data_IF_971488717082
#
_entry.id   IF_971488717082
#
_cell.length_a   1.000
_cell.length_b   1.000
_cell.length_c   1.000
_cell.angle_alpha   90.00
_cell.angle_beta   90.00
_cell.angle_gamma   90.00
#
_symmetry.space_group_name_H-M   'P 1'
#
loop_
_entity.id
_entity.type
_entity.pdbx_description
1 polymer ?
#
# COMPACT_ATOMS: atom_id res chain seq x y z
N UNK A 1 -7.23 26.57 -18.55
CA UNK A 1 -8.71 26.26 -17.62
C UNK A 1 -7.68 25.21 -16.42
N UNK A 2 -6.81 25.07 -15.63
CA UNK A 2 -6.33 24.45 -14.50
C UNK A 2 -7.69 24.56 -13.41
N UNK A 3 -8.24 23.37 -13.51
CA UNK A 3 -8.82 23.10 -12.25
C UNK A 3 -8.31 22.10 -11.12
N UNK A 4 -6.91 21.12 -11.18
CA UNK A 4 -6.56 20.74 -9.96
C UNK A 4 -6.41 21.59 -8.90
N UNK A 5 -7.77 21.64 -7.91
CA UNK A 5 -7.84 21.99 -6.94
C UNK A 5 -7.14 21.70 -5.61
N UNK A 6 -6.14 22.14 -5.30
CA UNK A 6 -5.56 21.20 -3.54
C UNK A 6 -6.54 20.71 -2.83
N UNK A 7 -7.77 20.53 -2.71
CA UNK A 7 -8.88 19.96 -2.47
C UNK A 7 -8.72 18.32 -2.90
N UNK A 8 -8.58 18.20 -4.33
CA UNK A 8 -8.91 17.00 -4.78
C UNK A 8 -7.90 15.87 -4.12
N UNK A 9 -6.49 16.52 -3.98
CA UNK A 9 -6.16 14.63 -3.17
C UNK A 9 -6.50 14.30 -1.69
N UNK A 10 -6.72 15.89 -1.16
CA UNK A 10 -7.55 15.75 0.41
C UNK A 10 -8.94 14.69 0.20
N UNK A 11 -9.42 14.74 -1.05
CA UNK A 11 -11.05 13.79 -0.74
C UNK A 11 -10.46 12.39 -1.20
N UNK A 12 -9.75 12.58 -2.05
CA UNK A 12 -8.94 11.24 -2.68
C UNK A 12 -8.43 10.03 -1.74
N UNK A 13 -7.41 10.78 -1.04
CA UNK A 13 -6.84 10.31 0.62
C UNK A 13 -7.77 9.33 1.55
N UNK A 14 -9.17 10.01 1.72
CA UNK A 14 -9.96 9.52 2.41
C UNK A 14 -11.09 8.38 1.38
N UNK A 15 -10.65 7.98 0.34
CA UNK A 15 -11.49 7.01 -0.66
C UNK A 15 -10.48 5.80 -0.57
N UNK A 16 -8.77 6.00 -0.22
CA UNK A 16 -7.88 5.08 -0.09
C UNK A 16 -8.18 4.22 1.35
N UNK A 17 -8.30 2.82 0.62
CA UNK A 17 -8.76 2.05 1.87
C UNK A 17 -7.22 1.46 2.67
N UNK A 18 -6.49 1.64 1.98
CA UNK A 18 -4.85 1.39 2.46
C UNK A 18 -4.94 2.97 3.36
N UNK A 19 -3.85 2.59 4.44
CA UNK A 19 -3.67 3.51 5.21
C UNK A 19 -2.71 4.45 4.69
N UNK A 20 -2.34 5.95 4.70
CA UNK A 20 -1.76 7.21 4.55
C UNK A 20 -1.49 8.13 5.36
N UNK A 21 -0.27 8.51 5.64
CA UNK A 21 0.24 9.61 6.28
C UNK A 21 1.30 10.89 6.08
N UNK A 22 0.75 11.97 6.01
CA UNK A 22 1.23 13.07 5.65
C UNK A 22 1.96 13.79 6.77
N UNK A 23 3.13 13.63 6.28
CA UNK A 23 4.07 14.31 7.24
C UNK A 23 4.50 15.91 7.11
N UNK A 24 5.08 16.71 8.22
CA UNK A 24 5.89 18.10 7.64
C UNK A 24 7.51 17.89 7.69
N UNK A 25 8.13 18.60 7.44
CA UNK A 25 9.71 18.62 7.57
C UNK A 25 9.92 17.76 8.97
N UNK A 26 9.70 18.31 9.82
CA UNK A 26 9.75 18.27 11.57
C UNK A 26 9.73 16.99 12.04
N UNK A 27 8.72 15.79 10.79
CA UNK A 27 8.66 14.25 10.93
C UNK A 27 7.10 14.60 12.10
N UNK A 28 6.60 15.96 12.24
CA UNK A 28 4.79 15.65 12.84
C UNK A 28 4.44 15.37 12.02
N UNK A 29 2.89 14.97 12.26
CA UNK A 29 1.59 14.27 11.63
C UNK A 29 1.02 15.64 11.13
N UNK A 30 0.82 15.90 9.78
CA UNK A 30 -0.17 16.94 9.34
C UNK A 30 -1.03 16.25 9.06
N UNK A 31 -0.98 15.22 8.75
CA UNK A 31 -2.71 14.45 8.37
C UNK A 31 -2.40 13.05 8.22
N UNK A 32 -3.74 12.38 8.86
CA UNK A 32 -3.42 10.61 8.51
C UNK A 32 -4.92 10.45 8.05
N UNK A 33 -5.45 9.86 6.99
CA UNK A 33 -6.41 9.06 6.82
C UNK A 33 -7.24 8.41 7.45
N UNK A 34 -8.27 7.72 7.89
CA UNK A 34 -9.06 7.06 8.43
C UNK A 34 -8.37 5.36 8.75
N UNK A 35 -8.05 5.08 7.62
CA UNK A 35 -6.84 4.11 8.00
C UNK A 35 -6.14 3.76 8.17
N UNK A 36 -5.13 5.01 8.25
CA UNK A 36 -4.02 5.29 8.75
C UNK A 36 -4.12 5.48 10.70
N UNK A 37 -5.53 6.40 10.59
CA UNK A 37 -6.09 6.47 12.21
C UNK A 37 -6.21 5.43 13.11
N UNK A 38 -7.13 4.33 11.98
CA UNK A 38 -7.49 2.74 12.81
C UNK A 38 -6.04 2.17 13.35
N UNK A 39 -5.16 2.06 12.65
CA UNK A 39 -3.99 1.43 12.95
C UNK A 39 -2.53 2.17 14.36
N UNK A 40 -2.72 3.96 14.22
CA UNK A 40 -1.99 4.57 14.84
C UNK A 40 -3.10 4.82 15.93
N UNK A 41 -4.30 4.32 16.36
CA UNK A 41 -4.80 4.89 17.74
C UNK A 41 -6.10 6.26 17.48
N UNK A 42 -6.29 6.44 18.34
CA UNK A 42 -7.37 7.71 18.49
C UNK A 42 -6.71 9.14 18.27
N UNK A 43 -5.28 8.52 18.97
CA UNK A 43 -4.51 10.11 18.08
C UNK A 43 -3.55 9.65 17.28
N UNK A 44 -3.10 9.89 15.70
CA UNK A 44 -2.02 9.99 15.03
C UNK A 44 -1.34 10.11 15.09
N UNK A 45 -0.97 11.73 15.61
CA UNK A 45 0.03 12.07 16.35
C UNK A 45 0.89 11.05 16.96
N UNK A 46 -0.13 11.12 18.03
CA UNK A 46 0.60 10.16 19.22
C UNK A 46 1.57 8.78 18.78
N UNK A 47 0.49 7.67 18.00
CA UNK A 47 1.16 6.47 17.46
C UNK A 47 2.15 6.55 16.43
N UNK A 48 1.82 7.89 15.81
CA UNK A 48 3.20 8.00 15.44
C UNK A 48 4.48 8.37 16.00
N UNK A 49 4.28 9.31 17.12
CA UNK A 49 5.59 9.59 17.90
C UNK A 49 6.55 8.38 18.44
N UNK A 50 5.19 7.09 18.89
CA UNK A 50 5.49 5.74 19.02
C UNK A 50 6.50 5.20 18.61
N UNK A 51 5.46 4.39 17.89
CA UNK A 51 6.42 4.24 16.31
C UNK A 51 7.73 4.66 15.78
N UNK A 52 7.93 6.23 15.36
CA UNK A 52 8.90 6.75 15.53
C UNK A 52 10.25 6.27 16.71
N UNK A 53 10.22 6.05 17.61
CA UNK A 53 10.45 6.16 19.26
C UNK A 53 10.77 4.36 19.07
N UNK A 54 10.74 4.12 18.53
CA UNK A 54 10.33 2.06 18.73
C UNK A 54 11.58 1.87 17.71
N UNK A 55 11.60 2.87 16.21
CA UNK A 55 11.89 2.88 15.11
C UNK A 55 13.45 3.41 15.17
N UNK A 56 13.60 4.37 15.99
CA UNK A 56 14.60 5.32 16.69
C UNK A 56 15.47 5.91 15.40
N UNK A 57 16.83 6.04 15.16
CA UNK A 57 17.39 6.90 14.08
C UNK A 57 17.23 6.41 12.76
N UNK A 58 16.95 4.88 12.33
CA UNK A 58 16.85 4.31 11.51
C UNK A 58 15.64 5.06 10.58
N UNK A 59 14.19 5.39 10.81
CA UNK A 59 13.34 5.75 10.09
C UNK A 59 13.42 7.13 9.64
N UNK A 60 14.14 8.24 10.69
CA UNK A 60 14.69 9.24 10.04
C UNK A 60 15.90 9.62 8.89
N UNK A 61 16.74 8.55 9.36
CA UNK A 61 17.36 7.80 7.99
C UNK A 61 16.91 7.59 6.45
N UNK A 62 16.45 6.72 6.62
CA UNK A 62 15.38 6.19 5.91
C UNK A 62 14.34 7.36 4.95
N UNK A 63 14.01 7.92 5.59
CA UNK A 63 13.21 9.01 4.79
C UNK A 63 13.90 10.00 4.12
N UNK A 64 15.26 10.55 4.66
CA UNK A 64 16.03 11.35 4.22
C UNK A 64 16.45 10.30 2.86
N UNK A 65 17.40 9.52 2.95
CA UNK A 65 18.01 8.60 1.72
C UNK A 65 16.94 8.24 0.85
N UNK A 66 15.53 7.87 1.09
CA UNK A 66 14.44 7.62 0.16
C UNK A 66 14.04 9.03 -0.55
N UNK A 67 14.56 10.17 -0.37
CA UNK A 67 13.04 11.40 -0.71
C UNK A 67 14.67 11.68 -1.78
N UNK A 68 16.23 12.07 -1.26
CA UNK A 68 17.30 11.73 -2.06
C UNK A 68 17.33 10.71 -3.12
N UNK A 69 16.92 9.58 -3.10
CA UNK A 69 16.94 8.30 -3.82
C UNK A 69 15.59 8.88 -4.86
N UNK A 70 14.42 9.05 -4.53
CA UNK A 70 12.94 9.40 -5.09
C UNK A 70 13.44 10.76 -5.90
N UNK A 71 13.89 12.15 -5.53
CA UNK A 71 14.45 13.12 -6.11
C UNK A 71 15.33 13.15 -7.34
N UNK A 72 16.45 11.92 -7.47
CA UNK A 72 17.40 11.58 -8.52
C UNK A 72 16.60 10.83 -9.59
N UNK A 73 15.26 10.33 -9.18
CA UNK A 73 14.42 9.30 -9.99
C UNK A 73 14.95 7.80 -9.98
N UNK A 74 15.61 7.56 -8.46
CA UNK A 74 16.35 6.29 -8.63
C UNK A 74 14.86 5.81 -7.28
N UNK A 75 15.17 3.87 -7.11
CA UNK A 75 14.67 3.06 -6.54
C UNK A 75 15.33 3.90 -4.91
N UNK A 76 13.70 3.84 -4.21
CA UNK A 76 14.52 4.19 -2.82
C UNK A 76 14.88 3.04 -2.10
N UNK A 77 15.63 3.33 -1.16
CA UNK A 77 16.34 1.71 -0.20
C UNK A 77 14.82 1.22 0.41
N UNK A 78 14.82 -0.25 0.85
CA UNK A 78 13.72 -0.53 1.78
C UNK A 78 13.56 0.11 2.72
N UNK A 79 12.31 -0.16 3.46
CA UNK A 79 11.87 0.87 4.88
C UNK A 79 12.34 -0.06 5.52
N UNK A 80 12.59 0.44 6.86
CA UNK A 80 12.79 -0.23 8.49
C UNK A 80 11.44 -1.22 8.40
N UNK A 81 11.41 -2.34 8.88
CA UNK A 81 9.70 -2.96 9.06
C UNK A 81 9.36 -2.26 10.65
N UNK A 82 8.63 -1.56 10.72
CA UNK A 82 7.65 -0.93 11.58
C UNK A 82 6.72 -2.32 12.27
N UNK A 83 6.96 -2.13 14.15
CA UNK A 83 6.19 -3.39 14.47
C UNK A 83 4.80 -2.23 15.21
N UNK A 84 3.95 -3.08 15.09
CA UNK A 84 2.87 -2.21 15.86
C UNK A 84 2.58 -3.19 17.44
N UNK A 85 2.03 -2.59 18.25
CA UNK A 85 1.72 -2.69 19.83
C UNK A 85 1.15 -4.23 19.51
N UNK A 86 0.14 -4.08 18.08
CA UNK A 86 -0.71 -5.70 18.64
C UNK A 86 0.39 -6.94 18.06
N UNK A 87 1.48 -6.88 17.55
CA UNK A 87 2.49 -7.56 16.60
C UNK A 87 2.15 -7.50 14.80
N UNK A 88 1.26 -6.71 14.50
CA UNK A 88 1.00 -6.26 13.07
C UNK A 88 2.62 -6.06 12.40
N UNK A 89 3.17 -6.09 10.95
CA UNK A 89 4.30 -5.50 10.59
C UNK A 89 3.90 -4.06 9.70
N UNK A 90 4.33 -3.14 9.48
CA UNK A 90 3.92 -2.05 9.04
C UNK A 90 5.24 -2.00 8.09
N UNK A 91 4.83 -2.11 6.32
CA UNK A 91 6.29 -1.51 5.62
C UNK A 91 5.94 -0.15 4.89
N UNK A 92 6.60 0.83 5.17
CA UNK A 92 6.02 2.23 4.77
C UNK A 92 6.84 2.60 2.98
N UNK A 93 5.99 3.24 2.36
CA UNK A 93 6.50 3.51 1.34
C UNK A 93 6.32 5.17 0.84
N UNK A 94 7.70 5.60 0.66
CA UNK A 94 7.58 7.04 0.27
C UNK A 94 6.88 7.32 -1.49
N UNK A 95 5.73 7.88 -1.28
CA UNK A 95 5.31 8.41 -2.72
C UNK A 95 5.02 9.76 -2.87
N UNK A 96 5.64 10.64 -2.02
CA UNK A 96 6.18 11.78 -2.22
C UNK A 96 5.12 13.05 -2.29
N UNK A 97 4.86 13.92 -1.91
CA UNK A 97 4.26 15.54 -2.46
C UNK A 97 4.53 16.66 -1.93
N UNK A 98 5.62 17.41 -2.28
CA UNK A 98 6.26 18.52 -1.66
C UNK A 98 5.43 19.88 -1.01
N UNK A 99 6.11 20.41 -0.54
CA UNK A 99 6.81 20.39 0.53
C UNK A 99 6.55 19.21 1.72
N UNK A 100 6.05 18.37 1.80
CA UNK A 100 5.57 17.23 3.07
C UNK A 100 6.09 15.60 2.35
N UNK A 101 6.06 15.21 3.57
CA UNK A 101 6.42 13.18 3.01
C UNK A 101 4.99 12.68 3.35
N UNK A 102 4.31 12.31 2.23
CA UNK A 102 3.56 11.47 1.62
C UNK A 102 3.82 10.13 1.75
N UNK A 103 3.48 9.22 2.78
CA UNK A 103 3.67 7.52 3.29
C UNK A 103 2.85 7.20 3.00
N UNK A 104 2.59 6.02 2.36
CA UNK A 104 1.90 4.83 2.00
C UNK A 104 2.47 3.42 3.42
N UNK A 105 1.53 3.34 3.95
CA UNK A 105 1.90 2.14 4.65
C UNK A 105 1.35 0.68 4.60
N UNK A 106 1.79 -0.26 4.10
CA UNK A 106 1.22 -1.42 3.84
C UNK A 106 1.36 -2.44 5.16
N UNK A 107 0.13 -2.62 5.61
CA UNK A 107 0.25 -3.83 6.72
C UNK A 107 0.34 -4.79 6.10
N UNK A 108 1.30 -5.89 7.10
CA UNK A 108 1.37 -7.06 6.50
C UNK A 108 0.95 -7.71 8.01
N UNK A 109 -0.56 -8.55 7.78
CA UNK A 109 -0.78 -8.90 8.90
C UNK A 109 0.43 -10.12 9.24
N UNK A 110 0.68 -10.37 10.50
CA UNK A 110 0.75 -11.71 10.81
C UNK A 110 -0.06 -12.82 10.28
N UNK A 111 0.46 -13.27 9.02
CA UNK A 111 -0.24 -14.67 8.49
C UNK A 111 -1.67 -14.30 8.55
N UNK A 112 -2.16 -13.42 7.53
CA UNK A 112 -3.35 -13.62 6.81
C UNK A 112 -2.59 -14.13 5.61
N UNK A 113 -2.86 -15.28 5.35
CA UNK A 113 -2.41 -15.72 3.83
C UNK A 113 -3.45 -15.32 2.71
N UNK A 114 -2.84 -14.68 1.75
CA UNK A 114 -3.14 -14.18 0.51
C UNK A 114 -4.54 -15.02 0.26
N UNK A 115 -5.88 -14.61 0.07
CA UNK A 115 -6.83 -15.46 0.00
C UNK A 115 -6.42 -16.33 -1.24
N UNK A 116 -5.98 -17.53 -1.41
CA UNK A 116 -5.59 -18.34 -2.31
C UNK A 116 -6.42 -17.90 -3.25
N UNK A 117 -5.12 -17.75 -4.32
CA UNK A 117 -5.60 -16.86 -5.39
C UNK A 117 -6.97 -17.79 -6.35
N UNK A 118 -7.10 -18.89 -6.28
CA UNK A 118 -8.80 -19.50 -6.11
C UNK A 118 -9.83 -18.76 -5.93
N UNK A 119 -9.73 -18.45 -4.42
CA UNK A 119 -10.93 -17.66 -3.41
C UNK A 119 -11.03 -16.41 -4.39
N UNK A 120 -10.13 -15.27 -4.83
CA UNK A 120 -10.07 -14.27 -5.78
C UNK A 120 -11.04 -14.82 -6.90
N UNK A 121 -9.99 -15.55 -7.46
CA UNK A 121 -10.95 -16.10 -9.10
C UNK A 121 -12.26 -16.23 -8.70
N UNK A 122 -12.78 -17.11 -7.65
CA UNK A 122 -13.98 -17.17 -7.64
C UNK A 122 -14.93 -16.37 -7.04
N UNK A 123 -14.81 -14.89 -6.96
CA UNK A 123 -15.59 -13.90 -6.23
C UNK A 123 -15.58 -13.32 -7.47
N UNK A 124 -14.75 -13.06 -8.75
CA UNK A 124 -14.86 -12.33 -9.66
C UNK A 124 -16.22 -12.43 -10.81
N UNK A 125 -17.19 -11.44 -10.73
CA UNK A 125 -18.24 -11.55 -11.42
C UNK A 125 -17.75 -11.65 -12.54
N UNK A 126 -16.56 -11.40 -13.28
CA UNK A 126 -16.30 -11.04 -14.60
C UNK A 126 -15.23 -12.40 -14.99
N UNK A 127 -15.06 -12.99 -16.05
CA UNK A 127 -14.64 -13.80 -16.91
C UNK A 127 -13.22 -13.85 -16.59
N UNK A 128 -12.65 -14.59 -15.39
CA UNK A 128 -10.94 -14.46 -15.14
C UNK A 128 -10.39 -16.02 -15.64
N UNK A 129 -8.79 -15.39 -15.90
CA UNK A 129 -8.32 -16.83 -16.37
C UNK A 129 -6.81 -16.55 -15.68
N UNK A 130 -5.65 -17.42 -15.30
CA UNK A 130 -4.39 -16.84 -14.81
C UNK A 130 -3.79 -17.84 -15.70
N UNK A 131 -2.99 -17.69 -16.55
CA UNK A 131 -1.87 -18.31 -17.13
C UNK A 131 -0.09 -18.24 -17.12
N UNK A 132 0.45 -19.27 -17.46
CA UNK A 132 2.00 -19.35 -17.27
C UNK A 132 2.24 -18.18 -18.26
N UNK A 133 3.35 -17.41 -17.72
CA UNK A 133 4.08 -16.14 -18.63
C UNK A 133 5.03 -16.80 -19.32
N UNK A 134 5.23 -18.04 -19.15
CA UNK A 134 6.60 -18.35 -19.89
C UNK A 134 6.28 -19.59 -20.86
N UNK A 135 5.24 -19.78 -20.96
CA UNK A 135 4.63 -20.94 -22.54
C UNK A 135 3.37 -20.47 -22.29
N UNK A 136 2.41 -19.64 -22.02
CA UNK A 136 0.75 -19.25 -22.06
C UNK A 136 -0.16 -20.37 -21.70
N UNK A 137 0.59 -21.13 -21.12
CA UNK A 137 -0.33 -22.50 -20.47
C UNK A 137 -1.42 -21.82 -19.25
N UNK A 138 -2.78 -22.22 -19.95
CA UNK A 138 -3.63 -22.00 -18.63
C UNK A 138 -3.81 -22.49 -17.10
N UNK A 139 -3.12 -22.09 -16.14
CA UNK A 139 -3.16 -22.81 -14.88
C UNK A 139 -4.70 -22.32 -14.04
N UNK A 140 -5.59 -21.58 -14.41
CA UNK A 140 -6.28 -21.91 -13.56
C UNK A 140 -7.61 -20.70 -14.02
N UNK A 141 -8.70 -21.01 -13.96
CA UNK A 141 -10.02 -20.11 -14.47
C UNK A 141 -11.15 -20.08 -13.91
N UNK A 142 -12.24 -19.10 -13.62
CA UNK A 142 -13.46 -19.09 -12.96
C UNK A 142 -14.74 -19.46 -13.32
N UNK A 143 -15.62 -19.30 -13.11
CA UNK A 143 -16.76 -20.49 -13.64
C UNK A 143 -17.70 -19.42 -14.78
N UNK A 144 -17.11 -17.86 -14.25
CA UNK A 144 -18.11 -16.78 -15.77
C UNK A 144 -16.95 -16.87 -16.74
N UNK A 145 -15.64 -17.46 -16.83
CA UNK A 145 -15.08 -17.94 -18.03
C UNK A 145 -15.85 -19.21 -18.53
N UNK A 146 -15.76 -20.20 -17.81
CA UNK A 146 -16.40 -21.46 -18.47
C UNK A 146 -17.66 -21.08 -18.54
N UNK A 147 -18.33 -20.61 -18.23
CA UNK A 147 -19.99 -19.91 -18.79
C UNK A 147 -19.71 -19.28 -20.43
N UNK A 148 -18.62 -18.49 -20.64
CA UNK A 148 -18.14 -18.13 -22.00
C UNK A 148 -17.55 -18.75 -22.69
N UNK A 149 -16.77 -20.09 -22.14
CA UNK A 149 -15.91 -20.59 -23.35
C UNK A 149 -16.23 -22.08 -22.88
N UNK A 150 -17.00 -23.15 -22.99
CA UNK A 150 -17.31 -24.35 -22.72
C UNK A 150 -16.73 -25.62 -23.87
N UNK A 151 -15.49 -24.84 -24.29
CA UNK A 151 -14.23 -25.63 -24.57
C UNK A 151 -13.64 -25.33 -23.65
N UNK A 152 -12.27 -26.42 -23.35
CA UNK A 152 -11.09 -26.17 -22.83
C UNK A 152 -10.08 -25.10 -23.55
N UNK A 153 -9.76 -24.09 -23.30
CA UNK A 153 -8.73 -23.20 -24.17
C UNK A 153 -7.49 -24.01 -23.15
N UNK A 154 -6.34 -24.78 -23.98
CA UNK A 154 -5.12 -25.23 -22.91
C UNK A 154 -4.46 -24.36 -23.25
N UNK A 155 -4.20 -23.27 -24.68
CA UNK A 155 -3.15 -22.10 -24.63
C UNK A 155 -4.14 -21.13 -24.77
N UNK A 156 -3.38 -19.79 -24.48
CA UNK A 156 -3.05 -18.31 -24.96
C UNK A 156 -2.08 -18.02 -25.92
#
# INVERSE_FOLDING_TARGET
>A
MSMFSPNGSAALLELVGDPVLTLRSDLSVLRANPAARDWLGADAADGWRLLRHAAGLRLETWLRDATLAVDAGRMPPAAPPLKLADGRRVTLHLLRERPNWLLHARLSAADHGEPPLVEWLALSPLPALLADAAGGGVLRRNAAFDALSPGAPRHL
#
